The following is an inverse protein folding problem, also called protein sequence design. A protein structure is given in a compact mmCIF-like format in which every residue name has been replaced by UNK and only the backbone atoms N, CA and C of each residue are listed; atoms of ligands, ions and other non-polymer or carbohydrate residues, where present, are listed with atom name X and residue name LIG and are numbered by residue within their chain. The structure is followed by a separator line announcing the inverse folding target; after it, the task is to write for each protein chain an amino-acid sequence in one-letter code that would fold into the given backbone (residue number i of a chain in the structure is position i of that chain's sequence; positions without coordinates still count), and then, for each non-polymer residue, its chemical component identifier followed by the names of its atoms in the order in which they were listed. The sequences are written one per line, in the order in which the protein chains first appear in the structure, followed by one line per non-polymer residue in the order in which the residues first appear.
data_IF_496128581865
#
_entry.id   IF_496128581865
#
_cell.length_a   1.000
_cell.length_b   1.000
_cell.length_c   1.000
_cell.angle_alpha   90.00
_cell.angle_beta   90.00
_cell.angle_gamma   90.00
#
_symmetry.space_group_name_H-M   'P 1'
#
loop_
_entity.id
_entity.type
_entity.pdbx_description
1 polymer ?
#
# COMPACT_ATOMS: atom_id res chain seq x y z
N UNK A 1 -62.39 -26.61 57.93
CA UNK A 1 -62.65 -28.14 57.90
C UNK A 1 -61.61 -28.44 56.51
N UNK A 2 -60.76 -29.43 56.43
CA UNK A 2 -59.28 -29.50 55.89
C UNK A 2 -59.73 -29.91 54.88
N UNK A 3 -59.08 -30.02 53.20
CA UNK A 3 -58.73 -31.01 52.09
C UNK A 3 -58.38 -30.57 51.33
N UNK A 4 -57.14 -31.54 51.08
CA UNK A 4 -55.94 -31.55 50.41
C UNK A 4 -56.30 -31.87 49.02
N UNK A 5 -54.94 -31.71 47.96
CA UNK A 5 -54.81 -32.32 46.55
C UNK A 5 -54.96 -31.38 45.80
N UNK A 6 -53.85 -31.33 44.82
CA UNK A 6 -52.53 -32.23 44.40
C UNK A 6 -51.61 -31.36 43.11
N UNK A 7 -50.35 -31.66 44.02
CA UNK A 7 -49.49 -31.05 42.80
C UNK A 7 -48.32 -31.85 41.86
N UNK A 8 -48.76 -31.57 39.94
CA UNK A 8 -48.80 -32.41 38.89
C UNK A 8 -47.05 -31.58 39.03
N UNK A 9 -46.21 -32.17 39.34
CA UNK A 9 -44.51 -31.87 38.79
C UNK A 9 -44.66 -32.04 37.26
N UNK A 10 -44.38 -30.33 36.87
CA UNK A 10 -43.72 -31.39 35.29
C UNK A 10 -42.05 -31.18 35.49
N UNK A 11 -42.05 -31.82 34.77
CA UNK A 11 -40.36 -32.17 34.53
C UNK A 11 -39.81 -30.93 33.21
N UNK A 12 -38.97 -30.29 33.68
CA UNK A 12 -38.40 -28.85 32.62
C UNK A 12 -37.14 -29.79 32.54
N UNK A 13 -36.13 -30.37 31.45
CA UNK A 13 -35.38 -30.61 31.13
C UNK A 13 -34.31 -29.36 30.54
N UNK A 14 -33.50 -29.30 31.59
CA UNK A 14 -32.26 -28.09 30.77
C UNK A 14 -31.74 -28.68 30.44
N UNK A 15 -31.52 -28.15 28.63
CA UNK A 15 -30.27 -28.50 27.74
C UNK A 15 -29.52 -27.38 28.07
N UNK A 16 -27.79 -27.58 28.67
CA UNK A 16 -26.97 -26.82 28.96
C UNK A 16 -26.11 -26.58 27.35
N UNK A 17 -25.94 -26.48 26.38
CA UNK A 17 -25.13 -26.13 24.84
C UNK A 17 -23.85 -25.31 25.77
N UNK A 18 -23.27 -26.56 25.73
CA UNK A 18 -21.53 -26.04 26.31
C UNK A 18 -21.06 -25.66 25.28
N UNK A 19 -20.82 -24.12 24.80
CA UNK A 19 -19.92 -23.10 24.06
C UNK A 19 -18.58 -23.39 23.91
N UNK A 20 -18.10 -24.44 23.06
CA UNK A 20 -16.70 -24.06 22.93
C UNK A 20 -16.36 -22.14 22.40
N UNK A 21 -15.49 -21.73 23.66
CA UNK A 21 -14.70 -20.89 22.80
C UNK A 21 -13.04 -20.36 22.21
N UNK A 22 -13.07 -21.12 21.40
CA UNK A 22 -11.65 -21.22 20.56
C UNK A 22 -11.19 -19.78 20.60
N UNK A 23 -9.78 -19.68 21.03
CA UNK A 23 -9.04 -18.83 21.34
C UNK A 23 -8.68 -17.82 19.88
N UNK A 24 -9.37 -16.72 19.53
CA UNK A 24 -8.83 -16.02 18.45
C UNK A 24 -7.54 -15.44 18.81
N UNK A 25 -6.44 -15.90 18.04
CA UNK A 25 -4.86 -15.37 18.28
C UNK A 25 -5.05 -13.76 17.91
N UNK A 26 -4.71 -12.92 19.02
CA UNK A 26 -5.11 -11.62 18.36
C UNK A 26 -3.73 -11.42 18.17
N UNK A 27 -3.76 -11.22 16.65
CA UNK A 27 -2.35 -10.62 16.10
C UNK A 27 -2.48 -9.26 15.94
N UNK A 28 -1.43 -8.84 16.66
CA UNK A 28 -1.38 -7.16 16.96
C UNK A 28 -1.71 -6.64 16.11
N UNK A 29 -2.39 -6.01 15.92
CA UNK A 29 -2.74 -4.78 14.55
C UNK A 29 -1.91 -3.78 15.21
N UNK A 30 -0.99 -3.31 14.06
CA UNK A 30 -0.18 -2.53 13.87
C UNK A 30 -1.19 -1.41 14.03
N UNK A 31 -1.14 -0.19 14.88
CA UNK A 31 -2.84 0.44 15.72
C UNK A 31 -2.20 2.25 14.81
N UNK A 32 -1.45 2.58 14.02
CA UNK A 32 -1.60 3.45 13.06
C UNK A 32 -2.46 3.46 12.05
N UNK A 33 -2.96 4.85 10.81
CA UNK A 33 -3.76 5.00 10.04
C UNK A 33 -2.47 4.60 9.10
N UNK A 34 -3.02 4.31 7.71
CA UNK A 34 -1.62 4.07 6.55
C UNK A 34 -1.67 5.26 6.53
N UNK A 35 -2.47 6.43 6.56
CA UNK A 35 -1.94 7.85 6.41
C UNK A 35 -0.33 7.65 7.07
N UNK A 36 -0.69 7.55 8.81
CA UNK A 36 0.48 7.70 9.37
C UNK A 36 1.44 6.93 9.32
N UNK A 37 1.35 5.90 8.58
CA UNK A 37 2.44 4.42 8.25
C UNK A 37 3.53 5.22 7.53
N UNK A 38 2.90 5.98 6.60
CA UNK A 38 3.30 6.76 5.04
C UNK A 38 4.57 7.99 5.55
N UNK A 39 4.19 9.11 6.48
CA UNK A 39 4.89 9.26 6.88
C UNK A 39 5.79 9.49 7.38
N UNK A 40 7.05 10.07 6.60
CA UNK A 40 9.06 9.57 6.66
C UNK A 40 9.30 9.64 5.02
N UNK A 41 10.50 9.71 5.83
CA UNK A 41 11.52 9.41 4.11
C UNK A 41 11.56 7.78 4.12
N UNK A 42 11.48 7.37 3.15
CA UNK A 42 11.76 6.10 2.55
C UNK A 42 13.16 6.23 1.36
N UNK A 43 13.92 4.86 1.44
CA UNK A 43 14.86 4.75 0.49
C UNK A 43 14.26 3.65 -0.43
N UNK A 44 14.69 3.76 -1.67
CA UNK A 44 14.40 2.83 -3.18
C UNK A 44 14.96 1.34 -2.81
N UNK A 45 14.55 0.52 -1.95
CA UNK A 45 14.94 -0.83 -1.86
C UNK A 45 15.02 -1.92 -2.93
N UNK A 46 13.92 -1.86 -4.05
CA UNK A 46 14.04 -2.50 -5.27
C UNK A 46 12.93 -1.79 -6.11
N UNK A 47 13.09 -2.48 -7.42
CA UNK A 47 11.91 -2.35 -8.30
C UNK A 47 11.44 -3.49 -9.40
N UNK A 48 10.68 -3.96 -9.56
CA UNK A 48 10.20 -4.62 -10.50
C UNK A 48 9.38 -4.00 -11.55
N UNK A 49 9.87 -4.28 -13.24
CA UNK A 49 9.58 -3.84 -14.07
C UNK A 49 9.73 -4.78 -15.35
N UNK A 50 8.53 -4.44 -15.94
CA UNK A 50 8.58 -5.10 -17.08
C UNK A 50 8.83 -4.71 -18.54
N UNK A 51 9.99 -5.32 -19.17
CA UNK A 51 10.96 -4.94 -19.76
C UNK A 51 10.22 -4.85 -21.57
N UNK A 52 10.87 -4.73 -22.43
CA UNK A 52 10.28 -5.11 -23.48
C UNK A 52 9.75 -6.29 -24.58
N UNK A 53 10.34 -6.71 -23.54
CA UNK A 53 11.01 -8.62 -24.45
C UNK A 53 9.40 -9.14 -23.88
N UNK A 54 8.75 -8.52 -22.73
CA UNK A 54 8.13 -8.88 -21.81
C UNK A 54 7.91 -9.53 -20.42
N UNK A 55 9.40 -9.78 -20.17
CA UNK A 55 10.01 -10.22 -18.88
C UNK A 55 9.90 -9.50 -17.58
N UNK A 56 9.62 -9.62 -16.60
CA UNK A 56 9.82 -9.14 -15.81
C UNK A 56 10.94 -8.73 -15.00
N UNK A 57 11.57 -7.69 -14.67
CA UNK A 57 13.20 -7.41 -14.22
C UNK A 57 12.62 -6.99 -12.92
N UNK A 58 13.49 -7.88 -11.98
CA UNK A 58 14.19 -7.46 -10.67
C UNK A 58 15.33 -6.42 -10.64
N UNK A 59 15.02 -5.18 -10.03
CA UNK A 59 16.15 -4.17 -9.98
C UNK A 59 16.38 -3.34 -8.81
N UNK A 60 17.85 -3.75 -8.36
CA UNK A 60 17.80 -3.17 -7.01
C UNK A 60 19.14 -2.34 -6.81
N UNK A 61 19.87 -1.71 -8.09
CA UNK A 61 20.90 -0.90 -7.86
C UNK A 61 20.18 0.73 -8.18
N UNK A 62 19.38 0.64 -8.46
CA UNK A 62 18.49 2.00 -8.41
C UNK A 62 18.28 3.00 -7.09
N UNK A 63 18.70 4.05 -7.27
CA UNK A 63 18.75 4.83 -6.06
C UNK A 63 17.62 5.97 -5.81
N UNK A 64 16.75 5.98 -5.02
CA UNK A 64 15.44 6.86 -5.15
C UNK A 64 15.19 6.98 -3.30
N UNK A 65 14.44 8.34 -2.88
CA UNK A 65 14.06 8.53 -2.25
C UNK A 65 12.08 9.29 -2.31
N UNK A 66 11.29 8.92 -1.45
CA UNK A 66 10.36 9.33 -1.38
C UNK A 66 9.67 9.46 -0.20
N UNK A 67 9.32 10.53 -0.19
CA UNK A 67 9.45 11.49 1.07
C UNK A 67 7.52 11.74 1.95
N UNK A 68 7.03 11.77 2.27
CA UNK A 68 5.37 11.83 2.58
C UNK A 68 5.62 12.76 4.14
N UNK A 69 4.73 13.96 3.78
CA UNK A 69 4.86 15.10 5.29
C UNK A 69 3.92 14.76 5.95
N UNK A 70 3.63 15.32 7.11
CA UNK A 70 2.12 15.27 7.87
C UNK A 70 1.65 16.13 7.66
N UNK A 71 1.75 17.19 7.61
CA UNK A 71 1.09 18.25 6.25
C UNK A 71 0.43 18.50 4.91
N UNK A 72 0.39 16.40 4.41
CA UNK A 72 -0.37 16.56 3.07
C UNK A 72 0.49 16.74 1.91
N UNK A 73 1.98 16.88 1.87
CA UNK A 73 2.93 16.77 0.84
C UNK A 73 4.08 15.41 0.91
N UNK A 74 4.13 15.19 -0.77
CA UNK A 74 4.88 14.54 -0.67
C UNK A 74 6.10 14.99 -2.17
N UNK A 75 6.82 13.97 -2.43
CA UNK A 75 8.24 13.88 -3.15
C UNK A 75 8.87 12.73 -3.53
N UNK A 76 9.24 12.79 -4.69
CA UNK A 76 9.76 11.35 -4.95
C UNK A 76 11.63 11.72 -6.12
N UNK A 77 11.78 10.82 -5.53
CA UNK A 77 12.95 11.14 -6.76
C UNK A 77 13.40 9.75 -6.90
N UNK A 78 14.26 9.63 -8.12
CA UNK A 78 14.97 8.31 -8.68
C UNK A 78 16.18 8.44 -10.09
N UNK A 79 16.96 8.01 -8.87
CA UNK A 79 18.10 7.91 -10.26
C UNK A 79 18.15 6.33 -10.92
N UNK A 80 18.51 6.74 -12.19
CA UNK A 80 18.62 5.07 -12.89
C UNK A 80 20.16 5.11 -12.91
N UNK A 81 20.86 3.94 -13.16
CA UNK A 81 22.32 4.13 -13.03
C UNK A 81 22.87 4.59 -14.58
N UNK A 82 23.73 4.56 -14.59
CA UNK A 82 24.44 5.40 -15.92
C UNK A 82 24.82 4.25 -17.19
N UNK A 83 24.19 3.43 -16.90
CA UNK A 83 24.58 2.06 -17.95
C UNK A 83 22.91 1.67 -18.57
N UNK A 84 22.25 1.94 -18.13
CA UNK A 84 20.55 1.84 -18.54
C UNK A 84 20.59 2.63 -19.36
N UNK A 85 20.40 1.60 -20.43
CA UNK A 85 19.71 2.10 -21.77
C UNK A 85 18.52 3.25 -21.42
N UNK A 86 18.24 4.28 -22.59
CA UNK A 86 16.86 5.10 -22.30
C UNK A 86 15.97 3.68 -22.13
N UNK A 87 14.87 4.06 -21.20
CA UNK A 87 13.64 2.74 -20.80
C UNK A 87 12.81 3.04 -21.84
N UNK A 88 13.35 2.60 -23.00
CA UNK A 88 12.21 1.97 -24.09
C UNK A 88 11.01 1.07 -23.79
N UNK A 89 10.91 1.21 -22.21
CA UNK A 89 9.36 0.37 -21.41
C UNK A 89 8.11 0.70 -22.32
N UNK A 90 7.83 0.14 -22.95
CA UNK A 90 6.04 0.15 -23.45
C UNK A 90 5.25 0.54 -22.38
N UNK A 91 5.60 1.34 -21.12
CA UNK A 91 4.92 1.80 -20.15
C UNK A 91 4.65 3.03 -20.91
N UNK A 92 3.11 2.97 -20.82
CA UNK A 92 2.08 4.22 -21.95
C UNK A 92 2.37 5.60 -20.45
N UNK A 93 2.91 5.45 -19.41
CA UNK A 93 3.85 7.02 -18.94
C UNK A 93 5.25 6.63 -19.16
N UNK A 94 5.46 7.71 -19.10
CA UNK A 94 7.02 8.49 -18.98
C UNK A 94 7.24 9.25 -17.51
N UNK A 95 7.70 8.67 -16.67
CA UNK A 95 8.03 8.97 -15.45
C UNK A 95 9.71 10.02 -15.39
N UNK A 96 10.67 9.27 -16.17
CA UNK A 96 11.63 9.54 -15.73
C UNK A 96 12.08 10.99 -17.33
N UNK A 97 12.91 11.71 -17.27
CA UNK A 97 13.45 12.10 -18.62
C UNK A 97 15.35 12.16 -18.51
N UNK A 98 15.95 11.76 -18.96
CA UNK A 98 17.50 11.05 -18.99
C UNK A 98 18.04 10.34 -17.71
N UNK A 99 17.34 9.48 -17.12
CA UNK A 99 17.03 8.57 -16.01
C UNK A 99 17.54 9.24 -15.01
N UNK A 100 16.29 10.61 -14.75
CA UNK A 100 16.03 10.76 -13.38
C UNK A 100 14.17 11.10 -13.37
N UNK A 101 14.00 10.46 -12.76
CA UNK A 101 12.55 10.72 -12.21
C UNK A 101 12.33 11.64 -10.78
N UNK A 102 11.79 12.54 -10.96
CA UNK A 102 11.50 13.39 -9.82
C UNK A 102 10.07 14.52 -9.98
N UNK A 103 9.43 14.39 -8.96
CA UNK A 103 7.99 15.21 -9.37
C UNK A 103 7.85 15.08 -7.47
N UNK A 104 7.07 16.62 -7.46
CA UNK A 104 6.50 16.88 -5.72
C UNK A 104 4.91 17.00 -6.09
N UNK A 105 4.05 17.04 -5.35
CA UNK A 105 3.06 17.46 -4.82
C UNK A 105 2.49 17.30 -3.81
N UNK A 106 0.83 17.34 -3.75
CA UNK A 106 -0.33 16.56 -2.08
C UNK A 106 -0.03 15.59 -2.42
N UNK A 107 -0.34 14.66 -1.54
CA UNK A 107 -1.34 13.39 -1.38
C UNK A 107 -2.13 12.99 -0.75
N UNK A 108 -2.88 12.43 -1.23
CA UNK A 108 -4.78 11.82 -0.27
C UNK A 108 -4.16 10.55 -0.70
N UNK A 109 -4.87 9.61 0.50
CA UNK A 109 -4.65 8.23 1.40
C UNK A 109 -6.37 7.57 1.42
N UNK A 110 -6.71 6.94 0.29
CA UNK A 110 -7.87 6.04 0.94
C UNK A 110 -7.46 4.38 1.24
N UNK A 111 -7.93 4.78 2.32
CA UNK A 111 -7.89 3.76 3.60
C UNK A 111 -8.00 2.52 3.30
N UNK A 112 -9.84 2.41 2.55
CA UNK A 112 -10.82 1.00 2.23
C UNK A 112 -10.30 0.67 0.78
N UNK A 113 -9.54 1.78 -0.03
CA UNK A 113 -9.12 1.31 -1.28
C UNK A 113 -7.68 0.68 -1.29
N UNK A 114 -7.04 0.96 -0.38
CA UNK A 114 -5.63 1.15 -0.42
C UNK A 114 -4.71 1.34 -1.31
N UNK A 115 -5.15 2.73 -1.54
CA UNK A 115 -4.71 3.67 -2.33
C UNK A 115 -3.90 5.28 -1.92
N UNK A 116 -3.17 5.76 -2.32
CA UNK A 116 -2.70 6.96 -2.23
C UNK A 116 -2.14 7.64 -3.38
N UNK A 117 -2.92 8.81 -3.69
CA UNK A 117 -2.80 9.54 -4.68
C UNK A 117 -2.11 10.62 -4.56
N UNK A 118 -1.02 10.58 -5.68
CA UNK A 118 -0.09 11.64 -5.55
C UNK A 118 -0.58 12.76 -6.71
N UNK A 119 -1.01 13.87 -6.09
CA UNK A 119 -1.33 14.97 -7.38
C UNK A 119 -0.42 16.11 -7.34
N UNK A 120 0.49 15.81 -8.59
CA UNK A 120 1.67 16.35 -8.95
C UNK A 120 1.55 17.64 -9.39
N UNK A 121 2.24 18.64 -8.52
CA UNK A 121 2.24 20.07 -9.09
C UNK A 121 3.95 20.47 -9.50
N UNK A 122 4.78 19.49 -9.71
CA UNK A 122 5.98 20.11 -10.26
C UNK A 122 6.32 18.68 -10.64
N UNK A 123 7.36 18.61 -11.66
CA UNK A 123 7.84 17.41 -12.44
C UNK A 123 8.67 17.55 -13.00
N UNK A 124 9.93 16.90 -13.12
CA UNK A 124 11.06 16.68 -14.49
C UNK A 124 10.36 16.36 -15.83
N UNK A 125 9.68 15.52 -15.98
CA UNK A 125 8.66 15.12 -17.03
C UNK A 125 7.56 16.42 -16.90
N UNK A 126 7.38 17.40 -17.87
CA UNK A 126 6.40 17.81 -17.98
C UNK A 126 4.74 17.82 -18.27
N UNK A 127 4.53 16.53 -18.74
CA UNK A 127 3.33 16.34 -18.89
C UNK A 127 2.80 15.37 -18.04
N UNK A 128 3.53 15.16 -16.89
CA UNK A 128 2.98 14.81 -15.39
C UNK A 128 1.92 16.07 -14.75
N UNK A 129 2.45 17.00 -14.77
CA UNK A 129 2.10 18.22 -14.05
C UNK A 129 0.71 18.30 -14.48
N UNK A 130 0.00 18.08 -13.49
CA UNK A 130 -1.69 18.55 -13.09
C UNK A 130 -1.96 16.78 -12.97
N UNK A 131 -1.33 16.01 -13.08
CA UNK A 131 -1.54 14.65 -12.97
C UNK A 131 -1.98 13.91 -11.51
N UNK A 132 -2.94 13.20 -11.74
CA UNK A 132 -3.17 12.58 -10.21
C UNK A 132 -2.55 11.14 -10.68
N UNK A 133 -1.15 10.61 -10.10
CA UNK A 133 -0.90 9.00 -9.68
C UNK A 133 -1.54 8.43 -8.54
N UNK A 134 -2.64 7.38 -8.76
CA UNK A 134 -2.61 6.81 -7.89
C UNK A 134 -2.19 5.50 -7.94
N UNK A 135 -1.39 4.89 -6.80
CA UNK A 135 -0.49 4.16 -6.50
C UNK A 135 -1.59 2.87 -5.34
N UNK A 136 -1.79 1.46 -5.69
CA UNK A 136 -2.02 0.99 -4.58
C UNK A 136 -1.08 0.67 -3.54
N UNK A 137 -1.05 0.74 -2.56
CA UNK A 137 0.07 0.69 -1.31
C UNK A 137 -0.68 -0.37 -0.25
N UNK A 138 1.05 -1.52 -0.03
CA UNK A 138 0.80 -2.23 0.71
C UNK A 138 2.07 -1.98 1.93
N UNK A 139 1.94 -1.95 3.11
CA UNK A 139 3.15 -2.27 4.19
C UNK A 139 3.30 -3.85 4.61
N UNK A 140 4.37 -4.43 4.46
CA UNK A 140 4.97 -5.76 4.41
C UNK A 140 6.66 -5.70 4.79
N UNK A 141 6.56 -6.60 5.70
CA UNK A 141 8.18 -6.55 6.30
C UNK A 141 9.18 -5.41 6.70
N UNK A 142 8.66 -4.44 7.11
CA UNK A 142 9.29 -3.40 7.11
C UNK A 142 9.04 -2.18 5.74
N UNK A 143 8.87 -2.59 4.63
CA UNK A 143 8.61 -2.12 3.27
C UNK A 143 7.50 -1.57 3.20
N UNK A 144 7.23 -0.21 2.37
CA UNK A 144 6.53 0.36 1.70
C UNK A 144 6.34 -0.29 0.06
N UNK A 145 5.48 -0.82 -0.64
CA UNK A 145 4.95 -1.39 -1.59
C UNK A 145 4.16 -0.89 -2.05
N UNK A 146 4.24 -0.05 -3.22
CA UNK A 146 3.87 0.83 -4.28
C UNK A 146 3.99 0.43 -5.88
N UNK A 147 2.81 0.08 -6.42
CA UNK A 147 2.24 -0.50 -7.96
C UNK A 147 1.15 0.41 -8.75
N UNK A 148 1.89 0.59 -9.63
CA UNK A 148 0.66 1.70 -10.44
C UNK A 148 -1.03 0.96 -10.07
N UNK A 149 -2.13 1.43 -10.11
CA UNK A 149 -3.45 1.07 -9.70
C UNK A 149 -3.87 1.14 -11.79
N UNK A 150 -3.16 1.79 -12.59
CA UNK A 150 -3.72 1.38 -14.32
C UNK A 150 -2.97 -0.30 -14.57
N UNK A 151 -4.12 -0.84 -14.88
CA UNK A 151 -3.91 -2.21 -15.72
C UNK A 151 -2.89 -2.33 -16.72
N UNK A 152 -2.42 -1.18 -17.14
CA UNK A 152 -1.72 -0.93 -18.56
C UNK A 152 -0.21 -0.55 -18.39
N UNK A 153 -0.08 -0.28 -16.81
CA UNK A 153 1.31 -0.29 -15.99
C UNK A 153 1.70 -1.33 -15.31
N UNK A 154 2.74 -1.79 -15.57
CA UNK A 154 3.23 -2.97 -14.86
C UNK A 154 5.06 -2.96 -14.56
N UNK A 155 4.49 -2.24 -12.95
CA UNK A 155 5.69 -1.97 -12.28
C UNK A 155 5.17 -2.10 -10.82
N UNK A 156 6.15 -1.93 -10.19
CA UNK A 156 5.84 -2.29 -8.33
C UNK A 156 7.57 -2.00 -8.04
N UNK A 157 7.20 -0.94 -6.80
CA UNK A 157 8.63 -0.61 -6.21
C UNK A 157 8.08 -0.35 -4.66
N UNK A 158 9.45 -1.46 -4.09
CA UNK A 158 9.52 -1.33 -2.66
C UNK A 158 10.53 -0.12 -2.00
N UNK A 159 9.90 0.51 -0.93
CA UNK A 159 10.65 1.47 -0.20
C UNK A 159 11.21 1.04 1.55
N UNK A 160 12.13 1.24 1.98
CA UNK A 160 12.65 0.60 3.28
C UNK A 160 12.39 1.97 3.50
N UNK A 161 12.04 2.05 4.86
CA UNK A 161 12.36 2.99 5.81
C UNK A 161 13.87 3.86 6.22
N UNK A 162 14.07 4.90 6.16
CA UNK A 162 15.65 5.40 6.18
C UNK A 162 15.90 5.40 7.61
#
# INVERSE_FOLDING_TARGET
MRTTFGWILAAVTVLTLTGASSPQSAEKSDTGSAKEKLIGAWRLAWEDEQGTDGEMKHIVDHKGTIVYTRDGHMSVQIMLPSTDAPRDVDNPVKYDQGGYEAYYGSYEVNEQAHTVTHHVQGSLVRALVGKDLTRVYRFSDGLLILKSSRPDEHWTIAWERY
#
